data_IF_925709874750
#
_entry.id   IF_925709874750
#
_cell.length_a   1.000
_cell.length_b   1.000
_cell.length_c   1.000
_cell.angle_alpha   90.00
_cell.angle_beta   90.00
_cell.angle_gamma   90.00
#
_symmetry.space_group_name_H-M   'P 1'
#
loop_
_entity.id
_entity.type
_entity.pdbx_description
1 polymer ?
#
# COMPACT_ATOMS: atom_id res chain seq x y z
N UNK A 1 9.09 15.13 7.21
CA UNK A 1 7.96 13.97 7.54
C UNK A 1 6.50 14.66 8.11
N UNK A 2 5.08 14.22 7.34
CA UNK A 2 4.00 14.68 7.95
C UNK A 2 3.49 13.47 8.30
N UNK A 3 3.07 13.39 9.48
CA UNK A 3 2.26 12.26 9.69
C UNK A 3 0.44 12.33 9.27
N UNK A 4 0.14 11.52 8.50
CA UNK A 4 -1.25 11.61 7.89
C UNK A 4 -2.06 11.35 8.86
N UNK A 5 -3.11 11.57 9.24
CA UNK A 5 -4.34 10.55 9.35
C UNK A 5 -5.30 10.32 8.34
N UNK A 6 -6.51 9.62 8.85
CA UNK A 6 -7.56 8.95 8.09
C UNK A 6 -8.08 9.97 6.94
N UNK A 7 -8.10 9.90 6.22
CA UNK A 7 -8.79 11.16 4.64
C UNK A 7 -8.34 12.06 4.67
N UNK A 8 -6.84 12.75 4.78
CA UNK A 8 -5.95 12.98 5.04
C UNK A 8 -5.39 12.93 3.73
N UNK A 9 -5.28 14.32 2.71
CA UNK A 9 -4.76 14.53 1.21
C UNK A 9 -3.11 15.27 1.20
N UNK A 10 -2.47 15.11 -0.04
CA UNK A 10 -1.18 15.70 0.59
C UNK A 10 -0.71 15.54 -1.11
N UNK A 11 -0.62 17.30 -1.56
CA UNK A 11 -0.02 16.59 -3.11
C UNK A 11 1.66 16.23 -3.15
N UNK A 12 1.87 15.46 -4.33
CA UNK A 12 2.90 14.70 -4.03
C UNK A 12 4.11 15.70 -4.88
N UNK A 13 4.47 16.72 -4.05
CA UNK A 13 5.62 17.60 -3.84
C UNK A 13 6.80 17.82 -3.31
N UNK A 14 7.95 17.88 -3.76
CA UNK A 14 9.11 18.35 -2.99
C UNK A 14 9.10 19.51 -2.11
N UNK A 15 10.05 19.50 -0.82
CA UNK A 15 10.15 20.98 -0.21
C UNK A 15 9.96 22.25 -0.37
N UNK A 16 10.26 22.30 -1.88
CA UNK A 16 10.11 23.20 -2.79
C UNK A 16 8.61 23.28 -3.65
N UNK A 17 8.07 22.30 -3.61
CA UNK A 17 6.89 22.94 -4.28
C UNK A 17 7.11 21.66 -5.46
N UNK A 18 8.07 21.43 -6.32
CA UNK A 18 8.51 20.74 -7.12
C UNK A 18 7.78 19.12 -7.32
N UNK A 19 7.06 19.28 -8.28
CA UNK A 19 5.60 17.87 -8.74
C UNK A 19 7.02 16.85 -8.71
N UNK A 20 6.82 15.54 -7.46
CA UNK A 20 7.76 13.93 -7.17
C UNK A 20 7.41 13.37 -8.71
N UNK A 21 9.00 13.31 -9.09
CA UNK A 21 8.55 12.26 -10.63
C UNK A 21 8.64 10.71 -10.14
N UNK A 22 9.17 10.29 -8.76
CA UNK A 22 9.07 9.31 -8.50
C UNK A 22 8.77 8.62 -6.82
N UNK A 23 8.19 8.20 -6.67
CA UNK A 23 7.97 7.54 -4.95
C UNK A 23 8.11 6.15 -4.97
N UNK A 24 8.35 5.91 -3.38
CA UNK A 24 8.27 4.37 -2.73
C UNK A 24 7.84 4.34 -1.56
N UNK A 25 6.62 3.77 -1.91
CA UNK A 25 5.62 2.77 -0.64
C UNK A 25 5.86 2.48 0.30
N UNK A 26 6.67 2.20 1.49
CA UNK A 26 7.25 1.15 2.23
C UNK A 26 6.41 1.41 2.78
N UNK A 27 5.59 -0.34 3.09
CA UNK A 27 4.67 -1.10 3.99
C UNK A 27 5.63 -1.73 4.93
N UNK A 28 4.67 -1.59 6.09
CA UNK A 28 5.50 -2.46 7.58
C UNK A 28 3.89 -2.87 8.63
N UNK A 29 4.33 -3.78 9.04
CA UNK A 29 3.42 -4.40 10.31
C UNK A 29 4.14 -4.48 11.53
N UNK A 30 3.39 -4.51 12.59
CA UNK A 30 4.20 -5.87 13.69
C UNK A 30 3.45 -6.76 14.17
N UNK A 31 3.68 -8.26 14.59
CA UNK A 31 2.95 -9.01 14.96
C UNK A 31 2.36 -8.40 16.80
N UNK A 32 1.29 -8.75 17.08
CA UNK A 32 0.77 -8.35 18.47
C UNK A 32 1.60 -9.56 19.22
N UNK A 33 2.19 -9.27 20.51
CA UNK A 33 2.87 -9.85 21.62
C UNK A 33 1.62 -10.90 22.35
N UNK A 34 1.39 -12.03 21.55
CA UNK A 34 0.54 -13.49 21.95
C UNK A 34 -0.16 -13.64 21.02
N UNK A 35 0.45 -13.71 19.99
CA UNK A 35 -0.33 -14.23 18.57
C UNK A 35 0.35 -15.55 18.54
N UNK A 36 1.32 -15.69 19.07
CA UNK A 36 1.67 -17.40 18.94
C UNK A 36 1.66 -17.74 20.81
N UNK A 37 0.55 -18.16 21.01
CA UNK A 37 0.53 -18.93 22.34
C UNK A 37 1.08 -20.38 21.96
N UNK A 38 2.34 -20.96 22.29
CA UNK A 38 2.56 -22.25 23.33
C UNK A 38 1.88 -23.51 22.61
N UNK A 39 1.57 -23.82 21.61
CA UNK A 39 0.79 -25.18 20.68
C UNK A 39 0.20 -24.57 19.98
N UNK A 40 -0.28 -23.39 19.60
CA UNK A 40 -1.64 -22.90 18.96
C UNK A 40 -1.30 -22.98 17.04
N UNK A 41 0.52 -23.45 16.89
CA UNK A 41 0.40 -22.99 15.41
C UNK A 41 -0.02 -22.27 14.71
N UNK A 42 -0.39 -21.32 15.49
CA UNK A 42 -0.66 -19.40 14.59
C UNK A 42 0.54 -19.67 13.89
N UNK A 43 0.64 -19.73 12.28
CA UNK A 43 1.68 -19.61 11.46
C UNK A 43 2.17 -18.10 11.19
N UNK A 44 3.11 -17.26 11.21
CA UNK A 44 4.04 -16.18 10.89
C UNK A 44 2.19 -15.25 9.95
N UNK A 45 1.86 -13.87 10.41
CA UNK A 45 0.69 -13.76 9.54
C UNK A 45 1.56 -13.02 8.36
N UNK A 46 1.45 -13.65 7.33
CA UNK A 46 1.76 -13.35 5.79
C UNK A 46 1.23 -12.21 5.25
N UNK A 47 1.72 -11.02 5.41
CA UNK A 47 0.59 -9.91 4.55
C UNK A 47 1.79 -9.46 2.84
N UNK A 48 0.61 -9.40 2.25
CA UNK A 48 0.83 -9.16 0.77
C UNK A 48 0.26 -7.77 0.75
N UNK A 49 1.84 -6.45 0.35
CA UNK A 49 1.46 -5.30 -0.51
C UNK A 49 1.07 -5.67 -1.71
N UNK A 50 0.43 -4.55 -2.36
CA UNK A 50 -0.11 -4.35 -3.29
C UNK A 50 -0.61 -3.04 -4.13
N UNK A 51 -0.24 -3.00 -5.00
CA UNK A 51 -0.60 -1.47 -5.72
C UNK A 51 -1.50 -1.97 -7.04
N UNK A 52 -2.37 -1.29 -7.26
CA UNK A 52 -3.67 -1.25 -8.49
C UNK A 52 -4.20 0.08 -9.17
N UNK A 53 -3.75 -0.60 -10.44
CA UNK A 53 -3.71 0.87 -11.11
C UNK A 53 -5.35 0.73 -11.80
N UNK A 54 -5.49 2.01 -11.79
CA UNK A 54 -7.13 2.21 -12.46
C UNK A 54 -7.03 3.42 -13.44
N UNK A 55 -8.06 3.44 -14.69
CA UNK A 55 -8.28 4.08 -16.10
C UNK A 55 -9.78 4.55 -16.04
N UNK A 56 -10.26 5.45 -15.76
CA UNK A 56 -11.28 5.92 -15.91
C UNK A 56 -12.69 4.65 -14.91
N UNK A 57 -12.15 4.34 -13.80
CA UNK A 57 -12.97 3.33 -12.79
C UNK A 57 -13.08 1.85 -13.11
N UNK A 58 -12.01 1.50 -14.27
CA UNK A 58 -11.77 0.27 -14.82
C UNK A 58 -10.36 -0.25 -14.40
N UNK A 59 -10.05 -1.67 -13.63
CA UNK A 59 -8.77 -1.69 -13.61
C UNK A 59 -7.81 -1.73 -14.80
N UNK A 60 -6.48 -0.76 -14.96
CA UNK A 60 -5.41 -1.36 -15.93
C UNK A 60 -4.87 -2.51 -15.58
N UNK A 61 -4.12 -2.20 -14.56
CA UNK A 61 -3.22 -3.11 -13.97
C UNK A 61 -2.98 -3.43 -12.56
N UNK A 62 -2.05 -4.24 -11.96
CA UNK A 62 -1.43 -4.27 -10.45
C UNK A 62 -0.69 -5.05 -10.44
N UNK A 63 0.56 -4.74 -9.58
CA UNK A 63 1.85 -4.84 -8.84
C UNK A 63 1.60 -5.65 -7.28
N UNK A 64 2.07 -6.96 -7.48
CA UNK A 64 1.70 -8.14 -6.49
C UNK A 64 2.99 -8.87 -6.66
N UNK A 65 3.06 -9.78 -5.20
CA UNK A 65 3.70 -10.83 -5.02
C UNK A 65 3.90 -11.70 -6.12
N UNK A 66 2.70 -12.58 -7.20
CA UNK A 66 3.16 -12.85 -8.30
C UNK A 66 2.91 -12.43 -9.55
N UNK A 67 2.81 -10.77 -9.47
CA UNK A 67 2.76 -10.22 -10.65
C UNK A 67 3.67 -8.91 -9.96
N UNK A 68 4.92 -8.81 -10.00
CA UNK A 68 6.23 -7.63 -9.89
C UNK A 68 5.96 -6.33 -10.56
N UNK A 69 5.64 -6.35 -11.48
CA UNK A 69 5.33 -5.15 -12.23
C UNK A 69 4.53 -4.84 -13.24
N UNK A 70 3.49 -3.65 -13.27
CA UNK A 70 2.95 -3.17 -14.29
C UNK A 70 3.23 -3.13 -16.00
N UNK A 71 2.50 -3.78 -16.90
CA UNK A 71 2.79 -3.26 -18.11
C UNK A 71 3.20 -2.17 -18.41
N UNK A 72 2.78 -1.22 -17.80
CA UNK A 72 3.32 0.37 -18.49
C UNK A 72 5.05 0.53 -17.52
N UNK A 73 4.97 -0.29 -16.92
CA UNK A 73 6.64 -0.29 -16.02
C UNK A 73 6.10 0.24 -15.19
N UNK A 74 5.45 1.39 -14.86
CA UNK A 74 5.44 2.23 -13.95
C UNK A 74 5.68 2.15 -12.35
N UNK A 75 4.85 0.55 -11.97
CA UNK A 75 5.08 0.34 -10.52
C UNK A 75 5.31 -1.12 -10.41
N UNK A 76 6.52 -0.99 -9.25
CA UNK A 76 7.18 -2.54 -9.51
C UNK A 76 7.04 -2.57 -7.73
N UNK A 77 7.03 -3.92 -7.32
CA UNK A 77 6.73 -4.64 -6.39
C UNK A 77 8.38 -4.94 -5.99
N UNK A 78 9.33 -4.31 -4.91
CA UNK A 78 10.66 -4.68 -4.63
C UNK A 78 11.00 -6.43 -4.14
N UNK A 79 9.57 -7.31 -4.11
CA UNK A 79 9.77 -8.49 -3.43
C UNK A 79 9.34 -8.67 -2.43
N UNK A 80 8.71 -10.25 -1.28
CA UNK A 80 8.14 -10.10 -0.82
C UNK A 80 8.83 -10.33 0.52
N UNK A 81 8.17 -10.52 1.32
CA UNK A 81 8.83 -10.73 3.07
C UNK A 81 7.70 -11.38 3.66
N UNK A 82 8.18 -12.80 3.62
CA UNK A 82 6.86 -13.60 3.89
C UNK A 82 7.22 -13.93 5.74
N UNK A 83 7.81 -13.37 6.24
CA UNK A 83 8.00 -13.03 7.63
C UNK A 83 7.88 -12.05 8.49
N UNK A 84 7.71 -11.13 7.84
CA UNK A 84 7.61 -9.41 8.53
C UNK A 84 8.22 -9.25 9.39
N UNK A 85 9.44 -9.49 9.48
CA UNK A 85 10.65 -9.64 10.33
C UNK A 85 11.90 -8.80 10.05
N UNK A 86 12.28 -8.01 10.91
CA UNK A 86 13.62 -6.54 10.09
C UNK A 86 13.22 -5.51 10.54
N UNK A 87 13.98 -4.77 10.72
CA UNK A 87 14.12 -3.60 11.13
C UNK A 87 13.78 -2.25 9.48
N UNK A 88 12.20 -1.68 9.62
CA UNK A 88 12.02 -1.02 8.34
C UNK A 88 10.58 -1.12 7.74
N UNK A 89 10.80 -0.90 6.35
CA UNK A 89 9.66 -2.06 5.61
C UNK A 89 9.83 -3.40 5.17
N UNK A 90 8.57 -3.74 5.19
CA UNK A 90 8.54 -4.93 5.50
C UNK A 90 8.53 -5.76 3.66
N UNK A 91 7.86 -4.85 3.06
CA UNK A 91 7.78 -4.58 1.78
C UNK A 91 7.58 -3.19 1.06
N UNK A 92 7.77 -3.10 -0.68
CA UNK A 92 8.18 -1.50 -0.90
C UNK A 92 7.61 -1.78 -2.05
N UNK A 93 6.92 -0.64 -2.86
CA UNK A 93 6.63 -0.47 -4.02
C UNK A 93 6.46 0.71 -4.54
N UNK A 94 7.61 0.55 -5.62
CA UNK A 94 8.12 2.13 -6.15
C UNK A 94 6.70 2.17 -7.52
N UNK A 95 6.83 3.40 -7.66
CA UNK A 95 6.19 4.20 -8.58
C UNK A 95 7.10 5.36 -9.51
N UNK A 96 7.45 5.32 -10.81
CA UNK A 96 7.60 5.89 -11.73
C UNK A 96 6.33 6.71 -12.01
N UNK A 97 5.75 8.27 -11.50
CA UNK A 97 5.43 9.17 -11.77
C UNK A 97 4.98 9.59 -13.33
N UNK A 98 5.94 9.46 -13.77
CA UNK A 98 6.33 9.85 -15.56
C UNK A 98 6.10 8.73 -16.50
N UNK A 99 6.11 7.87 -15.63
CA UNK A 99 5.85 6.54 -16.88
C UNK A 99 4.29 6.25 -17.14
N UNK A 100 3.82 6.29 -15.52
CA UNK A 100 2.44 6.08 -15.67
C UNK A 100 1.62 5.99 -16.68
N UNK A 101 0.95 5.34 -17.50
CA UNK A 101 0.06 5.12 -18.93
C UNK A 101 -1.05 6.42 -18.81
N UNK A 102 -1.30 7.22 -19.51
CA UNK A 102 -1.70 8.95 -18.98
C UNK A 102 -3.08 8.45 -18.98
N UNK A 103 -3.71 7.40 -19.27
CA UNK A 103 -5.45 6.78 -18.67
C UNK A 103 -5.60 6.52 -17.11
N UNK A 104 -4.02 6.16 -16.86
CA UNK A 104 -3.98 5.97 -15.48
C UNK A 104 -4.87 7.51 -14.59
N UNK A 105 -5.12 7.40 -13.81
CA UNK A 105 -5.59 8.30 -12.94
C UNK A 105 -5.88 7.72 -11.13
N UNK A 106 -5.50 6.50 -11.42
CA UNK A 106 -5.63 6.38 -9.46
C UNK A 106 -4.88 5.07 -9.21
N UNK A 107 -4.15 5.09 -8.03
CA UNK A 107 -2.92 3.55 -8.02
C UNK A 107 -3.50 3.47 -6.64
N UNK A 108 -3.87 2.45 -6.01
CA UNK A 108 -4.06 2.33 -4.40
C UNK A 108 -3.43 1.20 -4.10
N UNK A 109 -2.87 1.24 -2.69
CA UNK A 109 -2.11 0.67 -2.05
C UNK A 109 -2.97 -0.32 -1.00
N UNK A 110 -2.59 -1.58 -0.75
CA UNK A 110 -3.24 -2.17 0.23
C UNK A 110 -2.31 -3.43 0.76
N UNK A 111 -2.66 -4.31 1.43
CA UNK A 111 -1.95 -5.11 2.48
C UNK A 111 -3.38 -5.82 2.46
N UNK A 112 -2.84 -7.36 2.23
CA UNK A 112 -4.03 -8.30 2.51
C UNK A 112 -3.41 -9.51 3.03
N UNK A 113 -4.28 -10.61 4.01
CA UNK A 113 -3.35 -12.30 3.51
C UNK A 113 -3.92 -12.71 2.88
N UNK A 114 -2.92 -13.18 2.53
CA UNK A 114 -2.88 -14.10 0.97
C UNK A 114 -4.10 -15.91 2.02
N UNK A 115 -3.28 -15.96 3.14
CA UNK A 115 -4.19 -17.02 4.01
C UNK A 115 -5.40 -16.77 4.29
N UNK A 116 -5.76 -15.70 4.69
CA UNK A 116 -7.14 -14.87 5.08
C UNK A 116 -7.38 -14.84 6.49
N UNK A 117 -6.00 -14.88 7.67
CA UNK A 117 -6.31 -14.39 8.27
C UNK A 117 -6.81 -12.80 8.32
N UNK A 118 -7.41 -12.64 9.36
CA UNK A 118 -8.00 -11.16 10.33
C UNK A 118 -6.28 -10.24 10.69
N UNK A 119 -6.56 -9.23 9.80
CA UNK A 119 -5.64 -8.21 10.54
C UNK A 119 -6.26 -7.74 12.29
N UNK A 120 -6.59 -8.46 12.76
CA UNK A 120 -6.41 -8.02 14.16
C UNK A 120 -5.72 -8.33 15.31
N UNK A 121 -4.85 -9.32 15.09
CA UNK A 121 -3.43 -9.76 15.21
C UNK A 121 -2.38 -8.54 14.60
N UNK A 122 -2.63 -7.97 14.13
CA UNK A 122 -1.44 -7.06 13.46
C UNK A 122 -1.71 -5.38 14.12
N UNK A 123 -0.27 -5.01 14.52
CA UNK A 123 -0.22 -3.89 15.42
C UNK A 123 0.39 -3.09 14.64
N UNK A 124 0.44 -1.81 14.51
CA UNK A 124 1.53 -0.94 13.87
C UNK A 124 1.72 -1.16 12.06
N UNK A 125 0.49 -1.39 11.44
CA UNK A 125 0.64 -1.40 10.01
C UNK A 125 0.77 0.16 10.02
N UNK A 126 1.86 -0.12 8.43
CA UNK A 126 2.15 1.58 8.57
C UNK A 126 2.31 1.47 6.78
N UNK A 127 1.74 2.69 6.23
CA UNK A 127 2.62 2.86 5.13
C UNK A 127 3.23 4.38 5.15
N UNK A 128 4.15 4.35 4.63
CA UNK A 128 5.15 5.89 4.60
C UNK A 128 5.92 5.82 2.84
N UNK A 129 5.31 7.23 2.25
CA UNK A 129 6.05 7.95 1.46
C UNK A 129 7.39 8.44 1.62
N UNK A 130 8.40 7.83 0.44
CA UNK A 130 9.82 7.44 0.63
C UNK A 130 9.73 8.67 -1.05
N UNK A 131 10.53 9.84 -1.25
CA UNK A 131 10.93 10.27 -2.54
C UNK A 131 12.50 9.57 -2.79
N UNK A 132 12.84 10.09 -4.19
CA UNK A 132 14.18 9.25 -5.11
C UNK A 132 15.41 9.46 -3.91
N UNK A 133 15.25 10.72 -2.92
CA UNK A 133 16.40 10.85 -2.71
C UNK A 133 16.11 9.86 -1.18
N UNK A 134 15.64 8.91 -0.62
CA UNK A 134 15.44 8.21 0.54
C UNK A 134 14.81 9.04 1.65
N UNK A 135 14.06 10.35 1.15
CA UNK A 135 13.39 11.16 2.51
C UNK A 135 12.14 10.74 2.52
N UNK A 136 11.95 10.25 3.71
CA UNK A 136 10.38 10.04 4.27
C UNK A 136 9.45 11.43 4.08
N UNK A 137 8.68 11.64 2.78
CA UNK A 137 7.98 12.95 3.41
C UNK A 137 6.78 12.91 3.80
N UNK A 138 5.86 11.37 4.35
CA UNK A 138 4.84 11.09 4.74
C UNK A 138 4.47 9.88 5.37
N UNK A 139 3.79 9.72 6.44
CA UNK A 139 3.41 8.31 7.05
C UNK A 139 2.48 8.25 7.68
N UNK A 140 1.28 7.31 7.54
CA UNK A 140 -0.01 6.92 8.10
C UNK A 140 0.34 5.43 8.92
N UNK A 141 0.18 5.81 10.09
CA UNK A 141 0.12 4.54 10.88
C UNK A 141 -1.11 4.13 11.69
N UNK A 142 -1.91 2.81 11.18
CA UNK A 142 -2.88 2.30 11.77
C UNK A 142 -2.70 1.97 13.17
N UNK A 143 -3.38 2.51 14.33
CA UNK A 143 -3.11 1.87 15.69
C UNK A 143 -3.96 0.93 16.38
N UNK A 144 -5.21 0.55 15.68
CA UNK A 144 -6.00 -0.35 16.08
C UNK A 144 -5.87 -1.99 14.68
N UNK A 145 -6.15 -2.70 15.36
CA UNK A 145 -6.26 -4.39 14.64
C UNK A 145 -7.70 -3.72 13.94
N UNK A 146 -7.72 -4.46 12.60
CA UNK A 146 -8.43 -4.43 11.90
C UNK A 146 -9.39 -5.77 11.86
N UNK A 147 -10.97 -5.99 11.80
CA UNK A 147 -11.51 -7.40 11.60
C UNK A 147 -11.87 -7.79 10.08
N UNK A 148 -10.45 -7.28 9.23
CA UNK A 148 -10.96 -7.83 7.80
C UNK A 148 -9.49 -8.29 7.66
N UNK A 149 -9.45 -9.21 6.21
CA UNK A 149 -8.14 -9.88 5.73
C UNK A 149 -7.54 -8.98 4.72
N UNK A 150 -8.09 -7.69 4.72
CA UNK A 150 -7.15 -6.64 4.14
C UNK A 150 -6.88 -5.55 4.65
N UNK A 151 -6.35 -4.59 4.38
CA UNK A 151 -6.47 -2.85 4.01
C UNK A 151 -6.07 -1.91 3.13
N UNK A 152 -7.56 -1.08 2.68
CA UNK A 152 -6.89 -0.25 2.05
C UNK A 152 -5.79 0.62 2.77
N UNK A 153 -4.37 1.11 2.40
CA UNK A 153 -3.57 2.08 2.98
C UNK A 153 -4.07 3.81 2.18
N UNK A 154 -3.67 3.46 1.04
CA UNK A 154 -3.71 4.93 0.79
C UNK A 154 -4.22 4.72 -0.67
N UNK A 155 -4.42 5.83 -1.73
CA UNK A 155 -4.69 6.10 -2.83
C UNK A 155 -3.74 7.00 -3.64
N UNK A 156 -2.93 7.19 -4.71
CA UNK A 156 -2.35 8.30 -5.31
C UNK A 156 -3.15 8.47 -6.75
N UNK A 157 -3.30 9.92 -7.22
CA UNK A 157 -4.59 10.13 -7.39
C UNK A 157 -4.36 10.85 -8.31
N UNK A 158 -4.63 11.30 -9.68
CA UNK A 158 -4.30 12.74 -10.09
C UNK A 158 -5.19 13.69 -10.22
N UNK A 159 -4.63 15.02 -9.78
CA UNK A 159 -5.38 16.45 -9.27
C UNK A 159 -5.12 17.26 -10.89
N UNK A 160 -5.71 16.72 -11.84
CA UNK A 160 -5.13 17.87 -12.71
C UNK A 160 -4.03 17.81 -13.77
N UNK A 161 -3.10 18.06 -13.46
CA UNK A 161 -1.68 17.72 -14.18
C UNK A 161 -0.66 17.32 -12.90
N UNK A 162 -1.13 16.98 -11.93
CA UNK A 162 -0.34 16.44 -10.89
C UNK A 162 -0.93 15.47 -10.42
N UNK A 163 0.09 14.87 -9.12
CA UNK A 163 -0.36 13.61 -8.37
C UNK A 163 -0.73 14.07 -7.11
N UNK A 164 -1.69 13.48 -6.02
CA UNK A 164 -2.10 13.61 -4.62
C UNK A 164 -1.86 12.24 -4.28
N UNK A 165 -1.66 12.28 -2.72
CA UNK A 165 -1.85 10.91 -2.04
C UNK A 165 -3.14 11.14 -0.78
N UNK A 166 -3.83 10.11 -0.95
CA UNK A 166 -4.78 10.37 0.51
C UNK A 166 -4.30 9.15 1.55
N UNK A 167 -4.36 9.20 2.69
CA UNK A 167 -4.73 8.32 3.56
C UNK A 167 -5.68 7.87 3.89
N UNK A 168 -6.00 6.29 3.28
CA UNK A 168 -7.25 5.57 3.88
C UNK A 168 -7.44 4.98 4.89
N UNK A 169 -6.58 3.84 5.40
CA UNK A 169 -6.53 3.24 6.49
C UNK A 169 -8.13 2.49 6.78
N UNK A 170 -8.54 1.82 5.99
CA UNK A 170 -10.09 1.08 6.05
C UNK A 170 -9.89 -0.10 5.59
N UNK A 171 -10.31 -0.85 6.42
CA UNK A 171 -10.50 -2.63 6.32
C UNK A 171 -10.81 -3.18 5.27
N UNK A 172 -10.76 -4.25 4.58
CA UNK A 172 -11.41 -5.04 3.23
C UNK A 172 -11.25 -5.91 3.16
N UNK A 173 -12.42 -7.01 2.54
CA UNK A 173 -12.37 -7.97 2.62
C UNK A 173 -11.81 -8.55 1.32
N UNK A 174 -10.21 -8.76 1.43
CA UNK A 174 -9.44 -8.82 0.48
C UNK A 174 -8.39 -10.18 0.81
N UNK A 175 -8.10 -11.25 0.00
CA UNK A 175 -7.30 -11.83 0.29
C UNK A 175 -5.97 -11.97 -1.57
N UNK A 176 -6.74 -11.75 -2.35
CA UNK A 176 -6.04 -11.84 -3.57
C UNK A 176 -6.39 -10.65 -4.00
N UNK A 177 -5.79 -9.40 -4.51
CA UNK A 177 -6.40 -8.35 -5.12
C UNK A 177 -7.12 -8.32 -6.75
N UNK A 178 -6.32 -9.20 -7.24
CA UNK A 178 -6.65 -9.52 -8.65
C UNK A 178 -8.25 -9.88 -8.73
N UNK A 179 -8.76 -10.78 -7.77
CA UNK A 179 -10.02 -11.29 -7.21
C UNK A 179 -10.91 -10.74 -6.75
N UNK A 180 -10.47 -9.18 -6.29
CA UNK A 180 -11.41 -8.43 -5.76
C UNK A 180 -11.37 -7.33 -5.95
N UNK A 181 -11.45 -6.67 -7.77
CA UNK A 181 -11.44 -5.29 -8.44
C UNK A 181 -13.11 -5.14 -7.69
N UNK A 182 -14.02 -5.65 -7.83
CA UNK A 182 -15.25 -4.82 -7.50
C UNK A 182 -15.00 -4.46 -6.03
N UNK A 183 -14.39 -5.20 -5.04
CA UNK A 183 -14.36 -4.51 -3.72
C UNK A 183 -13.24 -3.50 -3.31
N UNK A 184 -12.08 -2.75 -3.99
CA UNK A 184 -11.32 -2.04 -4.80
C UNK A 184 -12.04 -0.58 -5.04
N UNK A 185 -13.36 -0.72 -6.39
CA UNK A 185 -13.44 0.36 -7.14
C UNK A 185 -14.55 1.28 -6.31
N UNK A 186 -14.74 1.05 -5.08
CA UNK A 186 -15.10 2.35 -4.12
C UNK A 186 -14.46 3.27 -3.32
N UNK A 187 -13.05 3.15 -3.99
CA UNK A 187 -11.96 3.96 -3.44
C UNK A 187 -11.56 4.88 -4.10
N UNK A 188 -12.09 4.53 -5.60
CA UNK A 188 -11.51 5.48 -6.94
C UNK A 188 -12.15 7.05 -6.62
#
# INVERSE_FOLDING_TARGET
MIELTRGQEMALATDDGQPLTRLRMGLGWDKLPGAGFIGSGVADIDLDASAVQFAGGQLFDLAFYNHLATRDGSVVHLGDNITGRGEGDDEQITVDLGQVYPKVDTILFLVSSYQGHTLEWVDNAYCRLVDDHDVELARFTLTEGVPRTGLMMAKVFRDGDRWRIKAIGQGIAVTVPSQSVAALTRFL
#
